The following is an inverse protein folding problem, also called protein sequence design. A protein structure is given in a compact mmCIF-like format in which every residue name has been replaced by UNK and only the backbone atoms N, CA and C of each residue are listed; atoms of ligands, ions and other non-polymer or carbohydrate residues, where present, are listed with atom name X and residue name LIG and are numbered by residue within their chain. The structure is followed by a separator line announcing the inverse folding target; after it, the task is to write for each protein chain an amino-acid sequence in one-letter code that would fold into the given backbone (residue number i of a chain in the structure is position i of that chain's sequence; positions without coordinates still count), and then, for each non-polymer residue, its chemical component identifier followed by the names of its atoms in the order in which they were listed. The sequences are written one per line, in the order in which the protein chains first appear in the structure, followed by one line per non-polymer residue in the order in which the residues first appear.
data_IF_098723466071
#
_entry.id   IF_098723466071
#
_cell.length_a   1.000
_cell.length_b   1.000
_cell.length_c   1.000
_cell.angle_alpha   90.00
_cell.angle_beta   90.00
_cell.angle_gamma   90.00
#
_symmetry.space_group_name_H-M   'P 1'
#
loop_
_entity.id
_entity.type
_entity.pdbx_description
1 polymer ?
#
# COMPACT_ATOMS: atom_id res chain seq x y z
N UNK A 1 2.78 -0.88 -13.54
CA UNK A 1 3.89 -0.80 -14.15
C UNK A 1 4.97 0.57 -13.81
N UNK A 2 5.45 -0.64 -13.06
CA UNK A 2 6.58 0.22 -12.53
C UNK A 2 7.61 1.07 -13.52
N UNK A 3 8.20 2.23 -13.34
CA UNK A 3 8.83 2.81 -14.23
C UNK A 3 10.37 2.44 -14.23
N UNK A 4 10.66 1.20 -13.12
CA UNK A 4 12.11 0.57 -12.87
C UNK A 4 11.30 -0.57 -12.27
N UNK A 5 12.12 -1.91 -12.53
CA UNK A 5 11.94 -2.91 -11.56
C UNK A 5 12.35 -2.96 -10.48
N UNK A 6 11.79 -3.16 -9.31
CA UNK A 6 11.84 -3.04 -8.04
C UNK A 6 13.36 -3.46 -7.13
N UNK A 7 13.74 -4.35 -7.94
CA UNK A 7 14.97 -4.90 -7.47
C UNK A 7 16.26 -4.01 -7.86
N UNK A 8 16.15 -4.22 -9.05
CA UNK A 8 17.12 -2.75 -9.60
C UNK A 8 17.09 -1.41 -8.71
N UNK A 9 16.01 -0.92 -8.28
CA UNK A 9 15.56 0.66 -7.58
C UNK A 9 16.28 -0.16 -6.32
N UNK A 10 16.40 -1.15 -5.40
CA UNK A 10 16.51 -1.34 -4.18
C UNK A 10 18.06 -1.61 -4.32
N UNK A 11 18.69 -1.92 -5.29
CA UNK A 11 20.10 -2.37 -5.18
C UNK A 11 21.19 -1.38 -4.42
N UNK A 12 21.54 -2.23 -3.07
CA UNK A 12 22.63 -1.11 -2.78
C UNK A 12 22.15 -0.53 -1.47
N UNK A 13 20.54 -0.14 -1.30
CA UNK A 13 19.48 0.92 -0.90
C UNK A 13 19.38 0.18 0.36
N UNK A 14 19.17 1.14 1.59
CA UNK A 14 18.12 0.89 2.64
C UNK A 14 17.31 1.51 2.55
N UNK A 15 16.04 0.89 2.89
CA UNK A 15 14.36 0.86 2.18
C UNK A 15 13.58 1.03 2.97
N UNK A 16 12.78 1.95 3.49
CA UNK A 16 11.86 1.42 3.88
C UNK A 16 10.14 0.98 3.32
N UNK A 17 9.94 -0.53 4.29
CA UNK A 17 8.56 -0.84 3.97
C UNK A 17 7.35 -0.39 4.82
N UNK A 18 6.18 -0.45 4.03
CA UNK A 18 5.32 0.04 4.92
C UNK A 18 3.66 -0.34 4.52
N UNK A 19 3.16 -0.55 5.27
CA UNK A 19 1.07 -0.70 4.80
C UNK A 19 0.89 0.36 4.78
N UNK A 20 0.09 0.86 3.88
CA UNK A 20 -0.45 2.33 3.86
C UNK A 20 -2.03 1.91 2.79
N UNK A 21 -2.90 2.59 3.86
CA UNK A 21 -4.14 2.44 3.67
C UNK A 21 -5.16 3.29 3.19
N UNK A 22 -5.14 3.26 1.74
CA UNK A 22 -5.74 4.11 0.80
C UNK A 22 -7.05 4.74 0.40
N UNK A 23 -7.62 5.61 0.35
CA UNK A 23 -8.70 5.95 0.69
C UNK A 23 -9.46 6.14 -0.77
N UNK A 24 -11.05 4.97 -0.61
CA UNK A 24 -11.62 4.66 -2.01
C UNK A 24 -12.86 5.67 -1.45
N UNK A 25 -13.02 6.33 -0.57
CA UNK A 25 -14.25 7.08 -0.39
C UNK A 25 -15.40 6.51 -0.42
N UNK A 26 -16.61 6.79 -0.63
CA UNK A 26 -18.22 5.80 -0.95
C UNK A 26 -17.79 5.14 -2.32
N UNK A 27 -16.65 5.03 -2.97
CA UNK A 27 -16.52 4.30 -3.95
C UNK A 27 -16.05 2.68 -4.25
N UNK A 28 -15.93 2.06 -3.01
CA UNK A 28 -15.23 0.97 -2.71
C UNK A 28 -16.04 -0.44 -3.40
N UNK A 29 -15.76 -1.09 -4.40
CA UNK A 29 -16.35 -1.98 -5.16
C UNK A 29 -17.05 -3.72 -4.69
N UNK A 30 -16.88 -3.70 -3.23
CA UNK A 30 -17.39 -4.42 -2.68
C UNK A 30 -17.41 -4.66 -1.10
N UNK A 31 -18.39 -4.07 -0.63
CA UNK A 31 -18.96 -4.55 0.84
C UNK A 31 -17.71 -4.56 2.11
N UNK A 32 -17.70 -4.87 2.60
CA UNK A 32 -16.97 -5.28 4.08
C UNK A 32 -15.26 -5.40 3.85
N UNK A 33 -14.86 -5.85 1.76
CA UNK A 33 -13.81 -6.75 1.79
C UNK A 33 -12.51 -5.80 2.19
N UNK A 34 -13.16 -4.01 1.78
CA UNK A 34 -12.21 -3.22 1.15
C UNK A 34 -13.18 -2.27 2.60
N UNK A 35 -13.27 -2.15 3.78
CA UNK A 35 -13.34 -1.70 5.04
C UNK A 35 -12.04 -1.75 5.74
N UNK A 36 -11.42 -0.44 6.15
CA UNK A 36 -10.20 -0.74 7.13
C UNK A 36 -10.94 -0.51 8.18
N UNK A 37 -11.17 -1.30 9.57
CA UNK A 37 -11.28 -1.63 10.64
C UNK A 37 -10.46 -0.24 11.79
N UNK A 38 -9.50 -0.75 11.59
CA UNK A 38 -8.10 0.50 11.92
C UNK A 38 -8.72 2.07 11.50
N UNK A 39 -9.18 2.17 10.69
CA UNK A 39 -9.56 3.77 10.43
C UNK A 39 -10.79 3.84 10.20
N UNK A 40 -11.71 3.00 10.29
CA UNK A 40 -13.30 3.27 9.90
C UNK A 40 -13.38 3.90 8.93
N UNK A 41 -13.20 3.29 8.17
CA UNK A 41 -13.17 3.87 6.33
C UNK A 41 -13.23 2.76 5.17
N UNK A 42 -13.96 2.93 4.24
CA UNK A 42 -13.02 2.80 2.95
C UNK A 42 -11.83 2.42 2.92
N UNK A 43 -10.98 1.54 1.99
CA UNK A 43 -9.92 2.10 1.66
C UNK A 43 -8.95 0.68 1.30
N UNK A 44 -7.90 0.55 0.55
CA UNK A 44 -7.23 -0.62 -0.08
C UNK A 44 -6.06 -0.35 0.61
N UNK A 45 -5.53 -1.17 1.20
CA UNK A 45 -4.16 -1.48 2.11
C UNK A 45 -2.80 -2.20 0.70
N UNK A 46 -1.82 -1.18 0.81
CA UNK A 46 -1.03 -1.28 -0.49
C UNK A 46 0.22 -1.65 0.48
N UNK A 47 1.17 -2.63 -0.40
CA UNK A 47 2.69 -2.48 0.57
C UNK A 47 3.31 -0.46 -0.13
N UNK A 48 3.89 0.05 0.68
CA UNK A 48 5.23 1.08 -0.41
C UNK A 48 6.41 1.17 0.45
N UNK A 49 7.14 1.25 -1.23
CA UNK A 49 8.83 0.89 -0.85
C UNK A 49 8.98 2.46 -1.21
N UNK A 50 9.72 3.30 -0.28
CA UNK A 50 10.58 4.35 -0.12
C UNK A 50 12.27 3.94 -0.05
N UNK A 51 13.05 4.89 -0.55
CA UNK A 51 14.18 5.18 0.07
C UNK A 51 14.21 6.38 1.54
N UNK A 52 15.13 6.07 2.60
CA UNK A 52 15.37 7.21 3.78
C UNK A 52 15.24 8.76 2.92
N UNK A 53 15.19 9.27 1.76
CA UNK A 53 14.70 10.62 1.67
C UNK A 53 13.35 10.89 1.69
N UNK A 54 12.76 9.77 1.84
CA UNK A 54 11.17 9.49 1.34
C UNK A 54 10.91 9.49 -0.41
N UNK A 55 11.74 9.02 -1.19
CA UNK A 55 11.08 8.60 -2.70
C UNK A 55 10.66 7.34 -2.56
N UNK A 56 9.47 7.25 -3.30
CA UNK A 56 8.77 6.65 -3.57
C UNK A 56 9.01 5.25 -4.93
N UNK A 57 9.43 4.42 -4.38
CA UNK A 57 10.12 3.60 -5.29
C UNK A 57 9.52 2.21 -5.97
N UNK A 58 8.19 2.10 -5.07
CA UNK A 58 7.64 0.92 -5.42
C UNK A 58 6.23 1.05 -4.58
N UNK A 59 4.50 0.38 -5.35
CA UNK A 59 3.53 0.04 -4.70
C UNK A 59 3.05 -1.13 -5.08
N UNK A 60 2.69 -2.08 -4.23
CA UNK A 60 2.00 -3.59 -4.43
C UNK A 60 0.89 -3.10 -4.99
N UNK A 61 0.14 -4.14 -5.56
CA UNK A 61 -1.26 -4.11 -5.85
C UNK A 61 -1.72 -4.13 -4.44
N UNK A 62 -3.31 -4.47 -4.54
CA UNK A 62 -4.10 -4.14 -3.10
C UNK A 62 -3.98 -5.60 -2.44
N UNK A 63 -3.11 -5.75 -0.90
CA UNK A 63 -3.18 -6.63 -0.29
C UNK A 63 -4.63 -6.46 0.19
N UNK A 64 -5.36 -8.11 0.15
CA UNK A 64 -6.63 -7.62 1.31
C UNK A 64 -6.38 -7.47 2.54
N UNK A 65 -7.49 -6.23 2.92
CA UNK A 65 -7.47 -5.86 3.70
C UNK A 65 -8.08 -6.77 4.67
N UNK A 66 -7.90 -7.57 5.34
CA UNK A 66 -8.21 -8.40 6.44
C UNK A 66 -8.63 -7.67 7.87
N UNK A 67 -9.70 -7.73 8.16
CA UNK A 67 -10.50 -7.98 9.26
C UNK A 67 -9.62 -8.79 10.19
N UNK A 68 -9.10 -7.44 11.15
CA UNK A 68 -8.59 -7.78 12.34
C UNK A 68 -10.30 -7.08 13.19
N UNK A 69 -11.03 -8.35 14.41
CA UNK A 69 -11.97 -7.94 15.09
C UNK A 69 -11.79 -6.42 16.08
#
# INVERSE_FOLDING_TARGET
MFGVALDTAIQGRVVLVDGTDVPTGNRAMVGRDTYSGKRHRQGLNVQVVSDLNGILLGVSDTIPGAQHD
#
